data_IF_370457451858
#
_entry.id   IF_370457451858
#
_cell.length_a   1.000
_cell.length_b   1.000
_cell.length_c   1.000
_cell.angle_alpha   90.00
_cell.angle_beta   90.00
_cell.angle_gamma   90.00
#
_symmetry.space_group_name_H-M   'P 1'
#
loop_
_entity.id
_entity.type
_entity.pdbx_description
1 polymer ?
#
# COMPACT_ATOMS: atom_id res chain seq x y z
N UNK A 1 21.83 17.18 -20.83
CA UNK A 1 20.30 16.56 -21.04
C UNK A 1 20.27 15.55 -19.79
N UNK A 2 21.02 14.84 -19.55
CA UNK A 2 20.76 13.77 -18.16
C UNK A 2 20.59 14.54 -16.61
N UNK A 3 21.17 15.62 -16.02
CA UNK A 3 20.89 16.50 -15.36
C UNK A 3 19.02 16.98 -15.17
N UNK A 4 18.63 17.52 -16.39
CA UNK A 4 16.95 18.07 -16.21
C UNK A 4 16.19 17.11 -15.70
N UNK A 5 16.21 15.59 -16.82
CA UNK A 5 15.63 14.39 -16.69
C UNK A 5 15.63 14.17 -14.80
N UNK A 6 16.99 14.13 -14.23
CA UNK A 6 16.56 13.82 -12.61
C UNK A 6 15.88 14.74 -11.92
N UNK A 7 16.24 16.27 -12.42
CA UNK A 7 15.45 16.93 -11.25
C UNK A 7 14.21 17.09 -11.75
N UNK A 8 13.60 16.60 -12.82
CA UNK A 8 11.88 16.65 -12.78
C UNK A 8 11.87 14.84 -12.60
N UNK A 9 12.16 14.03 -12.42
CA UNK A 9 12.05 12.77 -11.58
C UNK A 9 11.63 13.16 -10.05
N UNK A 10 12.53 13.77 -9.37
CA UNK A 10 12.55 14.43 -8.38
C UNK A 10 11.58 14.75 -7.46
N UNK A 11 11.27 16.25 -8.70
CA UNK A 11 10.25 16.30 -7.88
C UNK A 11 9.01 15.90 -8.36
N UNK A 12 8.41 15.24 -9.67
CA UNK A 12 7.32 14.45 -9.35
C UNK A 12 7.44 13.44 -8.22
N UNK A 13 7.98 13.07 -7.80
CA UNK A 13 7.95 11.89 -6.91
C UNK A 13 8.06 13.06 -5.48
N UNK A 14 8.46 14.31 -5.03
CA UNK A 14 8.16 14.83 -4.16
C UNK A 14 6.42 15.55 -4.11
N UNK A 15 6.55 16.08 -5.26
CA UNK A 15 4.84 16.33 -5.36
C UNK A 15 3.82 15.48 -5.22
N UNK A 16 4.12 14.02 -5.86
CA UNK A 16 2.96 12.85 -5.96
C UNK A 16 3.33 12.85 -4.12
N UNK A 17 4.26 12.58 -3.32
CA UNK A 17 4.24 12.16 -1.91
C UNK A 17 3.21 12.92 -1.58
N UNK A 18 3.37 14.20 -1.36
CA UNK A 18 2.55 15.34 -0.57
C UNK A 18 1.07 15.67 -1.55
N UNK A 19 0.93 15.05 -2.56
CA UNK A 19 -0.54 15.06 -2.52
C UNK A 19 -1.28 13.96 -2.37
N UNK A 20 -0.50 12.84 -2.58
CA UNK A 20 -0.99 11.48 -1.72
C UNK A 20 -1.08 11.93 0.11
N UNK A 21 -0.27 12.26 0.79
CA UNK A 21 -0.41 12.40 2.22
C UNK A 21 0.03 12.95 3.04
N UNK A 22 -0.04 14.31 2.41
CA UNK A 22 0.03 15.50 3.07
C UNK A 22 -1.49 15.95 3.59
N UNK A 23 -2.41 15.24 3.93
CA UNK A 23 -3.74 15.05 4.70
C UNK A 23 -3.64 13.24 5.99
N UNK A 24 -2.76 12.88 5.52
CA UNK A 24 -2.50 11.99 6.43
C UNK A 24 -3.09 12.49 8.25
N UNK A 25 -3.67 11.89 8.76
CA UNK A 25 -4.43 11.99 10.22
C UNK A 25 -3.04 11.30 11.29
N UNK A 26 -2.01 11.69 11.00
CA UNK A 26 -1.16 11.26 12.29
C UNK A 26 -1.26 11.95 13.88
N UNK A 27 -1.95 13.09 13.73
CA UNK A 27 -1.72 13.71 15.12
C UNK A 27 -0.70 14.95 15.67
N UNK A 28 0.44 14.60 14.60
CA UNK A 28 1.45 15.54 14.68
C UNK A 28 1.81 15.70 13.24
N UNK A 29 2.29 16.85 13.05
CA UNK A 29 2.32 17.63 11.62
C UNK A 29 3.57 16.98 11.27
N UNK A 30 4.54 17.02 12.60
CA UNK A 30 6.07 16.57 11.96
C UNK A 30 6.03 15.16 11.57
N UNK A 31 5.09 14.04 12.14
CA UNK A 31 4.62 13.21 11.17
C UNK A 31 4.30 12.98 9.94
N UNK A 32 3.64 13.60 9.51
CA UNK A 32 2.71 13.76 8.36
C UNK A 32 3.63 14.18 7.52
N UNK A 33 4.82 15.33 7.98
CA UNK A 33 5.77 15.66 7.13
C UNK A 33 7.56 14.51 6.97
N UNK A 34 7.56 13.83 7.66
CA UNK A 34 8.08 13.17 7.87
C UNK A 34 7.14 11.69 6.88
N UNK A 35 6.33 11.23 6.92
CA UNK A 35 5.84 10.36 5.59
C UNK A 35 5.65 10.63 4.37
N UNK A 36 5.42 12.82 4.05
CA UNK A 36 6.04 12.75 2.25
C UNK A 36 7.25 12.64 2.32
N UNK A 37 7.98 13.23 2.91
CA UNK A 37 9.76 12.73 2.98
C UNK A 37 10.07 11.59 2.85
N UNK A 38 9.65 10.34 3.57
CA UNK A 38 9.85 9.16 3.29
C UNK A 38 9.01 8.55 2.00
N UNK A 39 7.93 8.74 1.67
CA UNK A 39 7.34 8.30 0.74
C UNK A 39 7.93 8.90 -0.66
N UNK A 40 8.49 10.17 -0.57
CA UNK A 40 8.97 10.47 -1.60
C UNK A 40 10.53 10.01 -2.14
N UNK A 41 11.07 10.01 -1.19
CA UNK A 41 12.28 9.21 -1.19
C UNK A 41 12.39 7.43 -1.49
N UNK A 42 11.00 7.23 -1.23
CA UNK A 42 11.33 5.23 -1.29
C UNK A 42 10.50 5.77 -3.06
N UNK A 43 9.51 6.64 -3.70
CA UNK A 43 9.27 7.05 -5.05
C UNK A 43 10.28 7.04 -5.81
N UNK A 44 11.46 7.80 -5.54
CA UNK A 44 12.62 8.42 -6.31
C UNK A 44 13.47 6.78 -6.71
N UNK A 45 13.24 5.83 -5.50
CA UNK A 45 14.18 4.63 -5.61
C UNK A 45 13.35 3.54 -5.81
N UNK A 46 12.59 3.38 -6.80
CA UNK A 46 11.04 2.55 -6.81
C UNK A 46 11.71 0.74 -6.45
N UNK A 47 11.79 0.39 -5.64
CA UNK A 47 11.71 -1.29 -5.29
C UNK A 47 12.76 -1.58 -4.48
N UNK A 48 13.62 -0.15 -4.04
CA UNK A 48 14.69 -0.39 -3.12
C UNK A 48 13.77 -0.15 -2.11
N UNK A 49 15.01 -0.67 -0.85
CA UNK A 49 15.63 -0.72 0.45
C UNK A 49 15.44 0.93 1.05
N UNK A 50 14.94 0.67 2.13
CA UNK A 50 14.98 2.40 2.79
C UNK A 50 16.53 3.04 2.81
N UNK A 51 17.01 1.82 3.19
CA UNK A 51 18.61 2.05 3.50
C UNK A 51 19.17 2.59 1.80
N UNK A 52 19.21 1.90 1.02
CA UNK A 52 19.80 2.25 -0.51
C UNK A 52 18.81 3.55 -0.81
N UNK A 53 17.58 3.89 -0.56
CA UNK A 53 16.76 4.63 -0.55
C UNK A 53 17.18 6.09 -0.26
N UNK A 54 17.71 5.80 0.90
CA UNK A 54 18.55 6.77 1.93
C UNK A 54 20.01 7.94 1.31
N UNK A 55 20.09 7.20 0.26
CA UNK A 55 21.28 7.42 -0.66
C UNK A 55 22.81 7.62 0.20
N UNK A 56 23.12 6.85 1.84
CA UNK A 56 23.77 7.22 2.22
C UNK A 56 23.62 8.20 3.26
N UNK A 57 22.54 9.19 3.20
CA UNK A 57 22.27 9.98 4.12
C UNK A 57 21.69 9.28 5.66
N UNK A 58 22.35 9.10 6.77
CA UNK A 58 22.17 7.82 7.82
C UNK A 58 21.06 8.70 8.88
N UNK A 59 21.28 10.35 8.69
CA UNK A 59 20.36 11.15 9.16
C UNK A 59 18.71 10.54 8.52
N UNK A 60 18.34 10.41 7.52
CA UNK A 60 17.18 9.92 6.76
C UNK A 60 17.00 8.64 6.76
N UNK A 61 17.60 7.83 6.73
CA UNK A 61 17.76 6.74 7.28
C UNK A 61 16.93 6.41 8.77
N UNK A 62 17.84 6.60 9.74
CA UNK A 62 17.35 6.41 11.01
C UNK A 62 16.38 7.42 11.19
N UNK A 63 15.38 8.18 10.54
CA UNK A 63 14.43 8.89 10.47
C UNK A 63 13.39 8.17 10.00
N UNK A 64 13.77 7.60 8.84
CA UNK A 64 12.65 6.70 8.51
C UNK A 64 12.33 5.50 9.09
N UNK A 65 13.46 4.97 9.74
CA UNK A 65 13.32 3.94 10.51
C UNK A 65 12.45 4.35 12.29
N UNK A 66 12.83 5.44 12.96
CA UNK A 66 11.86 5.99 13.90
C UNK A 66 10.52 6.23 13.62
N UNK A 67 10.45 6.27 12.22
CA UNK A 67 8.82 7.17 12.22
C UNK A 67 8.25 5.47 12.01
N UNK A 68 8.26 4.32 11.18
CA UNK A 68 8.18 3.43 10.97
C UNK A 68 7.72 2.71 12.06
N UNK A 69 8.52 2.24 13.17
CA UNK A 69 8.92 1.81 14.03
C UNK A 69 7.85 2.68 15.67
N UNK A 70 7.33 4.22 15.55
CA UNK A 70 6.97 5.12 16.00
C UNK A 70 5.10 3.90 16.50
N UNK A 71 5.03 4.00 17.56
CA UNK A 71 3.42 3.68 18.01
C UNK A 71 2.23 4.15 18.00
N UNK A 72 2.81 5.94 17.48
CA UNK A 72 1.66 6.69 17.13
C UNK A 72 1.69 7.31 16.20
N UNK A 73 2.14 6.36 14.58
CA UNK A 73 2.13 6.39 13.36
C UNK A 73 1.03 5.04 13.19
N UNK A 74 -0.31 5.52 12.79
CA UNK A 74 -0.92 4.73 12.20
C UNK A 74 -0.61 4.63 10.95
N UNK A 75 -0.83 3.00 10.59
CA UNK A 75 -0.76 2.59 9.48
C UNK A 75 -2.15 2.66 8.48
N UNK A 76 -3.50 2.88 9.48
CA UNK A 76 -4.80 3.18 8.84
C UNK A 76 -4.74 4.58 8.27
N UNK A 77 -4.57 5.63 8.92
CA UNK A 77 -4.51 6.57 8.59
C UNK A 77 -3.78 7.00 7.21
N UNK A 78 -2.63 6.49 7.50
CA UNK A 78 -1.34 6.83 5.49
C UNK A 78 -2.22 5.71 4.78
N UNK A 79 -2.51 4.71 5.33
CA UNK A 79 -3.65 4.03 4.23
C UNK A 79 -5.14 4.86 3.47
N UNK A 80 -5.43 5.17 4.38
CA UNK A 80 -7.08 6.10 4.22
C UNK A 80 -6.91 7.37 3.64
N UNK A 81 -5.41 8.37 3.86
CA UNK A 81 -4.93 9.47 3.20
C UNK A 81 -4.96 8.86 1.56
N UNK A 82 -4.08 7.87 1.31
CA UNK A 82 -3.48 7.35 -0.24
C UNK A 82 -5.46 6.85 -0.71
N UNK A 83 -5.94 6.38 -0.04
CA UNK A 83 -7.64 6.18 -0.87
C UNK A 83 -8.23 7.10 -1.60
N UNK A 84 -8.19 7.99 0.15
CA UNK A 84 -8.80 9.13 -0.74
C UNK A 84 -8.40 10.09 -1.57
N UNK A 85 -7.05 10.41 -1.45
CA UNK A 85 -6.46 10.68 -3.03
C UNK A 85 -6.81 9.67 -4.60
N UNK A 86 -7.03 9.01 -4.44
CA UNK A 86 -7.18 7.90 -4.91
C UNK A 86 -8.77 8.21 -5.73
N UNK A 87 -9.69 8.28 -4.89
CA UNK A 87 -10.72 8.62 -4.98
C UNK A 87 -10.78 10.06 -5.78
N UNK A 88 -10.49 10.79 -5.25
CA UNK A 88 -10.18 12.37 -6.04
C UNK A 88 -10.15 12.37 -7.34
N UNK A 89 -8.74 11.69 -7.44
CA UNK A 89 -8.08 11.65 -8.83
C UNK A 89 -9.76 10.87 -10.03
N UNK A 90 -9.88 9.54 -9.29
CA UNK A 90 -10.33 8.58 -9.99
C UNK A 90 -11.77 9.96 -10.63
N UNK A 91 -12.32 10.64 -9.77
CA UNK A 91 -13.37 11.49 -9.98
C UNK A 91 -13.06 12.40 -11.65
N UNK A 92 -11.79 12.57 -12.25
CA UNK A 92 -11.90 13.06 -13.77
C UNK A 92 -11.77 12.29 -14.70
N UNK A 93 -12.11 10.86 -14.28
CA UNK A 93 -11.97 10.02 -15.68
C UNK A 93 -13.63 9.69 -15.60
N UNK A 94 -14.40 9.30 -17.16
CA UNK A 94 -15.73 8.92 -17.06
C UNK A 94 -16.11 6.97 -16.81
N UNK A 95 -14.31 6.47 -17.01
CA UNK A 95 -14.68 5.05 -16.83
C UNK A 95 -13.26 4.55 -16.32
N UNK A 96 -13.34 3.35 -15.18
CA UNK A 96 -12.30 3.11 -14.62
C UNK A 96 -12.62 1.46 -14.59
N UNK A 97 -11.37 0.78 -14.53
CA UNK A 97 -10.79 -0.37 -14.37
C UNK A 97 -10.94 -0.71 -12.98
N UNK A 98 -11.37 -1.32 -11.76
CA UNK A 98 -10.74 -1.95 -10.63
C UNK A 98 -10.43 -3.18 -10.54
N UNK A 99 -8.89 -3.21 -10.61
CA UNK A 99 -8.14 -4.32 -10.43
C UNK A 99 -7.81 -5.30 -9.72
N UNK A 100 -8.86 -6.13 -9.53
CA UNK A 100 -8.31 -7.03 -7.34
C UNK A 100 -7.09 -7.88 -7.50
N UNK A 101 -6.82 -8.34 -6.64
CA UNK A 101 -5.28 -9.06 -6.42
C UNK A 101 -4.69 -9.40 -5.00
N UNK A 102 -4.99 -10.81 -4.92
CA UNK A 102 -4.29 -10.79 -3.86
C UNK A 102 -3.31 -11.76 -3.33
N UNK A 103 -2.10 -11.65 -2.84
CA UNK A 103 -0.42 -12.09 -2.85
C UNK A 103 -0.12 -12.34 -1.84
N UNK A 104 0.82 -13.00 -1.73
CA UNK A 104 1.43 -13.37 -0.56
C UNK A 104 2.66 -12.54 -0.13
N UNK A 105 3.35 -12.14 1.00
CA UNK A 105 4.32 -11.58 1.56
C UNK A 105 4.91 -12.67 2.30
N UNK A 106 5.87 -13.23 1.75
CA UNK A 106 6.89 -14.26 2.80
C UNK A 106 7.91 -13.66 3.07
N UNK A 107 8.07 -13.69 4.27
CA UNK A 107 9.65 -13.37 5.37
C UNK A 107 10.22 -14.57 5.84
N UNK A 108 11.34 -14.54 6.18
CA UNK A 108 12.49 -15.30 6.61
C UNK A 108 13.32 -14.93 7.76
N UNK A 109 13.83 -15.56 8.16
CA UNK A 109 14.59 -15.60 9.60
C UNK A 109 13.43 -14.95 10.78
N UNK A 110 14.47 -14.45 11.86
CA UNK A 110 13.30 -14.40 13.00
C UNK A 110 11.85 -13.64 12.86
N UNK A 111 11.83 -12.56 12.12
CA UNK A 111 10.82 -12.05 11.70
C UNK A 111 9.69 -13.18 11.23
N UNK A 112 9.91 -14.08 10.24
CA UNK A 112 8.83 -14.81 10.21
C UNK A 112 8.29 -15.56 11.38
N UNK A 113 8.83 -16.07 12.48
CA UNK A 113 8.12 -16.66 13.71
C UNK A 113 6.94 -16.26 14.44
N UNK A 114 6.81 -14.65 14.36
CA UNK A 114 5.72 -14.12 14.66
C UNK A 114 4.28 -13.70 13.69
N UNK A 115 4.94 -14.58 12.46
CA UNK A 115 3.77 -14.69 11.05
C UNK A 115 3.09 -15.63 10.89
N UNK A 116 1.58 -15.79 10.82
CA UNK A 116 1.41 -16.52 9.95
C UNK A 116 1.53 -17.52 8.78
N UNK A 117 0.94 -18.81 8.51
CA UNK A 117 1.54 -19.49 7.76
C UNK A 117 0.84 -19.09 6.13
N UNK A 118 1.96 -19.41 4.95
CA UNK A 118 1.20 -19.16 3.59
C UNK A 118 1.14 -20.26 2.87
N UNK A 119 2.01 -21.13 3.43
CA UNK A 119 1.40 -22.26 2.34
C UNK A 119 0.49 -23.76 3.01
N UNK A 120 0.42 -24.44 2.33
CA UNK A 120 -0.53 -26.20 2.61
C UNK A 120 0.29 -26.78 3.66
N UNK A 121 -0.20 -27.81 4.20
CA UNK A 121 0.42 -28.21 5.40
C UNK A 121 1.98 -29.00 5.08
N UNK A 122 2.43 -28.89 5.95
CA UNK A 122 4.29 -29.13 5.63
C UNK A 122 5.21 -27.89 5.01
N UNK A 123 4.72 -26.41 4.41
CA UNK A 123 4.94 -25.50 3.76
C UNK A 123 5.72 -24.74 5.20
N UNK A 124 6.76 -24.45 5.28
CA UNK A 124 7.55 -23.55 6.16
C UNK A 124 7.30 -22.29 6.03
N UNK A 125 7.13 -21.58 4.59
CA UNK A 125 6.43 -20.66 4.41
C UNK A 125 5.56 -19.37 5.35
N UNK A 126 6.56 -18.32 6.12
CA UNK A 126 5.19 -17.50 6.73
C UNK A 126 5.63 -16.01 6.45
N UNK A 127 4.18 -15.30 6.64
CA UNK A 127 3.64 -13.88 5.97
C UNK A 127 2.63 -13.52 6.29
N UNK A 128 2.07 -12.99 5.61
CA UNK A 128 1.09 -11.85 5.27
C UNK A 128 0.18 -12.12 3.72
N UNK A 129 -0.67 -12.20 4.17
CA UNK A 129 -1.75 -12.05 2.70
C UNK A 129 -2.05 -11.11 2.83
N UNK A 130 -2.09 -10.33 1.20
CA UNK A 130 -2.55 -9.12 0.74
C UNK A 130 -3.63 -9.01 -0.62
N UNK A 131 -4.45 -8.24 -0.03
CA UNK A 131 -5.64 -8.11 -1.02
C UNK A 131 -5.56 -6.55 -1.27
N UNK A 132 -5.17 -6.39 -2.54
CA UNK A 132 -5.59 -5.00 -2.87
C UNK A 132 -6.19 -4.55 -4.17
N UNK A 133 -7.02 -3.19 -4.11
CA UNK A 133 -7.58 -3.18 -5.60
C UNK A 133 -7.15 -1.64 -5.94
N UNK A 134 -6.32 -1.51 -7.24
CA UNK A 134 -5.62 -1.20 -8.54
C UNK A 134 -6.84 -0.54 -8.78
N UNK A 135 -6.68 1.10 -9.14
CA UNK A 135 -8.03 1.98 -10.03
C UNK A 135 -6.66 2.34 -11.51
N UNK A 136 -7.20 1.94 -12.42
CA UNK A 136 -6.63 2.43 -13.51
C UNK A 136 -7.73 3.10 -14.35
N UNK A 137 -7.00 4.19 -15.08
CA UNK A 137 -8.03 4.89 -16.46
C UNK A 137 -8.61 3.41 -17.50
N UNK A 138 -9.45 3.41 -17.84
CA UNK A 138 -9.95 2.28 -18.85
C UNK A 138 -9.37 2.46 -20.20
N UNK A 139 -9.02 3.74 -20.82
CA UNK A 139 -8.77 3.51 -22.04
C UNK A 139 -7.09 3.65 -22.10
N UNK A 140 -6.67 4.38 -21.21
CA UNK A 140 -5.52 3.99 -21.22
C UNK A 140 -4.78 3.84 -20.96
N UNK A 141 -4.94 2.46 -19.44
CA UNK A 141 -4.43 1.51 -18.61
C UNK A 141 -3.99 2.81 -17.27
N UNK A 142 -3.85 3.39 -17.51
CA UNK A 142 -2.98 4.30 -16.75
C UNK A 142 -3.31 4.23 -15.11
N UNK A 143 -2.27 3.69 -14.34
CA UNK A 143 -2.65 3.95 -12.62
C UNK A 143 -3.45 5.23 -12.28
N UNK A 144 -4.31 5.06 -11.43
CA UNK A 144 -4.89 6.46 -10.81
C UNK A 144 -4.66 6.43 -9.79
N UNK A 145 -4.44 4.71 -9.20
CA UNK A 145 -4.05 4.76 -7.72
C UNK A 145 -4.49 3.82 -6.58
N UNK A 146 -3.98 3.37 -5.86
CA UNK A 146 -4.39 2.14 -5.19
C UNK A 146 -5.58 2.53 -3.78
N UNK A 147 -6.71 1.98 -4.18
CA UNK A 147 -7.96 2.19 -3.13
C UNK A 147 -8.39 1.57 -2.17
N UNK A 148 -7.81 0.16 -2.14
CA UNK A 148 -7.85 -0.83 -0.93
C UNK A 148 -7.09 -1.71 -1.00
N UNK A 149 -6.44 -1.87 0.34
CA UNK A 149 -5.48 -2.94 0.30
C UNK A 149 -5.78 -3.80 2.01
N UNK A 150 -5.93 -4.68 2.03
CA UNK A 150 -6.14 -5.74 3.74
C UNK A 150 -5.18 -6.79 3.55
N UNK A 151 -4.82 -6.94 4.93
CA UNK A 151 -3.74 -7.38 5.40
C UNK A 151 -4.25 -8.50 6.30
N UNK A 152 -3.83 -9.91 6.47
CA UNK A 152 -4.08 -10.59 7.10
C UNK A 152 -3.12 -12.32 7.43
N UNK A 153 -3.35 -12.67 8.34
CA UNK A 153 -2.70 -13.76 8.61
C UNK A 153 -3.54 -14.99 8.92
N UNK A 154 -2.67 -16.39 8.54
CA UNK A 154 -3.55 -17.24 8.76
C UNK A 154 -3.17 -17.83 9.77
N UNK A 155 -4.66 -18.35 10.44
CA UNK A 155 -4.17 -18.78 12.22
C UNK A 155 -3.26 -20.37 11.70
N UNK A 156 -2.66 -20.69 12.68
CA UNK A 156 -1.73 -21.61 12.97
C UNK A 156 -2.34 -22.82 13.02
N UNK A 157 -3.75 -23.52 13.54
CA UNK A 157 -4.46 -24.38 13.57
C UNK A 157 -4.96 -24.37 12.07
N UNK A 158 -5.16 -25.55 11.50
CA UNK A 158 -5.49 -26.04 10.68
C UNK A 158 -7.16 -26.95 10.31
N UNK A 159 -7.47 -26.97 11.41
CA UNK A 159 -9.19 -26.81 11.58
C UNK A 159 -10.08 -25.97 11.05
N UNK A 160 -8.76 -24.70 11.39
CA UNK A 160 -9.83 -23.28 11.16
C UNK A 160 -9.81 -22.90 9.87
N UNK A 161 -8.59 -23.37 9.49
CA UNK A 161 -7.89 -22.75 7.88
C UNK A 161 -9.06 -22.60 7.03
N UNK A 162 -9.40 -23.68 6.60
CA UNK A 162 -10.21 -23.52 4.94
C UNK A 162 -11.44 -22.87 4.92
N UNK A 163 -12.27 -23.19 6.10
CA UNK A 163 -13.89 -22.20 6.39
C UNK A 163 -13.34 -20.93 6.47
N UNK A 164 -13.02 -20.20 7.20
CA UNK A 164 -12.31 -19.11 7.79
C UNK A 164 -11.69 -18.10 6.37
N UNK A 165 -10.94 -18.75 5.58
CA UNK A 165 -9.81 -18.42 4.68
C UNK A 165 -10.66 -18.35 3.68
N UNK A 166 -11.69 -18.93 2.90
CA UNK A 166 -12.67 -18.53 2.19
C UNK A 166 -13.67 -17.44 2.35
N UNK A 167 -13.93 -17.37 3.73
CA UNK A 167 -14.66 -16.68 4.01
C UNK A 167 -13.91 -14.70 3.75
N UNK A 168 -12.34 -15.32 4.50
CA UNK A 168 -11.83 -13.87 4.08
C UNK A 168 -11.61 -13.43 3.17
N UNK A 169 -11.57 -14.13 1.98
CA UNK A 169 -11.08 -13.62 0.46
C UNK A 169 -12.61 -12.76 0.20
N UNK A 170 -13.92 -13.86 0.56
CA UNK A 170 -14.84 -13.46 -0.03
C UNK A 170 -15.07 -12.03 0.53
N UNK A 171 -15.32 -11.57 2.17
CA UNK A 171 -15.49 -10.78 2.56
C UNK A 171 -14.63 -9.31 2.30
N UNK A 172 -13.16 -9.74 2.22
CA UNK A 172 -12.48 -8.44 1.31
C UNK A 172 -12.74 -8.23 0.01
N UNK A 173 -12.86 -8.51 -1.00
CA UNK A 173 -13.88 -8.70 -2.73
C UNK A 173 -15.14 -7.97 -2.12
N UNK A 174 -15.89 -8.17 -1.04
CA UNK A 174 -17.00 -7.84 -0.79
C UNK A 174 -16.85 -6.82 -0.49
N UNK A 175 -15.84 -6.36 0.70
CA UNK A 175 -15.92 -5.14 1.18
C UNK A 175 -15.59 -3.93 0.18
N UNK A 176 -14.69 -4.51 -0.70
CA UNK A 176 -13.85 -3.65 -1.76
C UNK A 176 -14.75 -3.41 -2.84
N UNK A 177 -16.03 -4.26 -3.01
CA UNK A 177 -17.06 -3.62 -3.77
C UNK A 177 -17.98 -3.17 -3.49
N UNK A 178 -18.09 -3.18 -2.11
CA UNK A 178 -19.17 -2.36 -1.00
C UNK A 178 -18.91 -1.04 -1.40
N UNK A 179 -17.69 -0.63 -1.13
CA UNK A 179 -16.63 0.86 -0.87
C UNK A 179 -16.53 1.59 -2.43
N UNK A 180 -16.54 0.78 -3.70
CA UNK A 180 -16.58 1.03 -4.84
C UNK A 180 -17.88 2.02 -5.00
N UNK A 181 -18.72 0.98 -5.19
CA UNK A 181 -20.22 1.04 -5.09
C UNK A 181 -20.53 2.54 -4.77
N UNK A 182 -20.39 2.52 -3.41
CA UNK A 182 -20.55 3.83 -2.68
C UNK A 182 -19.91 5.34 -3.07
N UNK A 183 -18.91 4.84 -3.38
CA UNK A 183 -17.88 6.19 -3.83
C UNK A 183 -17.69 6.18 -5.50
N UNK A 184 -18.25 5.06 -6.34
CA UNK A 184 -17.87 5.61 -7.81
C UNK A 184 -19.13 4.98 -8.38
N UNK A 185 -19.60 5.40 -9.52
CA UNK A 185 -20.79 4.83 -10.41
C UNK A 185 -20.38 4.24 -11.55
N UNK A 186 -19.06 4.52 -11.76
CA UNK A 186 -18.42 4.74 -13.40
C UNK A 186 -17.41 3.18 -12.99
N UNK A 187 -17.51 2.53 -11.72
CA UNK A 187 -15.89 1.21 -11.91
C UNK A 187 -16.43 0.23 -12.57
N UNK A 188 -15.56 -0.82 -13.28
CA UNK A 188 -15.90 -1.72 -13.98
C UNK A 188 -14.85 -2.94 -12.75
N UNK A 189 -15.09 -3.94 -12.21
CA UNK A 189 -14.44 -4.53 -11.50
C UNK A 189 -13.71 -5.66 -12.37
N UNK A 190 -12.78 -6.11 -12.36
CA UNK A 190 -11.63 -7.09 -12.76
C UNK A 190 -11.23 -7.60 -12.42
N UNK A 191 -11.63 -8.80 -12.26
CA UNK A 191 -11.09 -10.33 -11.17
C UNK A 191 -9.54 -10.83 -11.97
#
# INVERSE_FOLDING_TARGET
>A
MVTIMITSALHRAADWAKSVFSSAALGDPRRTTRLVNVAAQLAKCSGKSITISSEGCEAMQEGAYRFIRNPNVSAEAIRKAGAMQTVKLAQAFPELLAIEDTTSLSYRHQVAEALGKLGAIGDKSRGWWVHSVLLLEATTFRTVGLLHQEWWMRPDDPADADEKESGKWLAAAATSRLRMGSMMSNVIAVC
#
